data_IF_963218011133
#
_entry.id   IF_963218011133
#
_cell.length_a   1.000
_cell.length_b   1.000
_cell.length_c   1.000
_cell.angle_alpha   90.00
_cell.angle_beta   90.00
_cell.angle_gamma   90.00
#
_symmetry.space_group_name_H-M   'P 1'
#
loop_
_entity.id
_entity.type
_entity.pdbx_description
1 polymer ?
#
# COMPACT_ATOMS: atom_id res chain seq x y z
N UNK A 1 -24.40 1.28 -2.54
CA UNK A 1 -22.98 0.38 -1.67
C UNK A 1 -23.62 -0.46 -2.24
N UNK A 2 -21.95 -1.59 -2.39
CA UNK A 2 -22.55 -2.68 -3.56
C UNK A 2 -21.58 -3.76 -2.61
N UNK A 3 -21.23 -4.85 -2.33
CA UNK A 3 -21.03 -6.07 -1.77
C UNK A 3 -19.95 -6.76 -3.35
N UNK A 4 -18.68 -7.06 -2.74
CA UNK A 4 -17.74 -8.12 -3.83
C UNK A 4 -16.74 -8.75 -3.10
N UNK A 5 -16.93 -9.92 -3.91
CA UNK A 5 -15.82 -11.58 -2.69
C UNK A 5 -14.94 -11.83 -4.14
N UNK A 6 -14.22 -12.22 -3.53
CA UNK A 6 -13.30 -13.21 -4.09
C UNK A 6 -13.42 -14.72 -3.61
N UNK A 7 -14.25 -15.47 -4.49
CA UNK A 7 -14.57 -16.73 -3.66
C UNK A 7 -15.33 -17.74 -4.98
N UNK A 8 -14.86 -18.73 -4.56
CA UNK A 8 -15.47 -19.89 -5.97
C UNK A 8 -16.18 -20.73 -5.73
N UNK A 9 -17.12 -21.50 -6.74
CA UNK A 9 -18.32 -22.31 -6.74
C UNK A 9 -17.96 -23.86 -5.63
N UNK A 10 -16.43 -23.56 -5.07
CA UNK A 10 -16.51 -24.73 -3.75
C UNK A 10 -16.72 -24.54 -2.84
N UNK A 11 -16.65 -22.72 -2.56
CA UNK A 11 -16.96 -22.47 -1.19
C UNK A 11 -18.38 -21.62 -1.13
N UNK A 12 -19.25 -21.76 -2.10
CA UNK A 12 -20.09 -21.26 -1.75
C UNK A 12 -21.46 -22.08 -2.69
N UNK A 13 -22.98 -21.77 -2.38
CA UNK A 13 -23.91 -22.69 -3.01
C UNK A 13 -24.96 -20.99 -3.78
N UNK A 14 -25.51 -21.74 -5.02
CA UNK A 14 -26.62 -20.87 -5.92
C UNK A 14 -25.23 -20.20 -6.93
N UNK A 15 -24.01 -20.60 -7.12
CA UNK A 15 -24.05 -20.16 -8.43
C UNK A 15 -24.93 -20.76 -9.36
N UNK A 16 -24.69 -20.25 -10.49
CA UNK A 16 -25.11 -20.94 -12.00
C UNK A 16 -24.16 -22.37 -12.53
N UNK A 17 -25.06 -23.32 -12.52
CA UNK A 17 -24.51 -24.24 -13.24
C UNK A 17 -23.78 -24.43 -14.51
N UNK A 18 -24.88 -23.62 -15.39
CA UNK A 18 -24.22 -23.60 -16.79
C UNK A 18 -23.02 -22.43 -16.98
N UNK A 19 -21.97 -22.74 -17.56
CA UNK A 19 -20.96 -21.59 -17.60
C UNK A 19 -21.43 -20.71 -18.59
N UNK A 20 -22.31 -20.56 -19.20
CA UNK A 20 -22.82 -19.39 -20.26
C UNK A 20 -23.87 -18.77 -19.30
N UNK A 21 -24.58 -18.76 -18.54
CA UNK A 21 -25.41 -18.13 -16.79
C UNK A 21 -23.83 -17.59 -16.64
N UNK A 22 -22.87 -18.13 -16.26
CA UNK A 22 -21.72 -17.74 -15.42
C UNK A 22 -21.39 -16.25 -15.69
N UNK A 23 -21.22 -16.17 -17.30
CA UNK A 23 -20.48 -14.61 -17.66
C UNK A 23 -21.53 -13.37 -17.26
N UNK A 24 -23.20 -13.89 -17.62
CA UNK A 24 -24.44 -12.73 -17.31
C UNK A 24 -24.00 -12.71 -15.80
N UNK A 25 -23.90 -13.01 -15.03
CA UNK A 25 -23.65 -13.04 -13.31
C UNK A 25 -21.97 -12.17 -13.39
N UNK A 26 -20.93 -11.65 -14.07
CA UNK A 26 -19.84 -11.75 -13.83
C UNK A 26 -18.73 -12.56 -13.09
N UNK A 27 -19.29 -13.62 -13.50
CA UNK A 27 -17.86 -15.24 -13.13
C UNK A 27 -17.21 -15.47 -14.24
N UNK A 28 -16.40 -15.82 -13.94
CA UNK A 28 -15.21 -16.35 -14.47
C UNK A 28 -14.99 -17.73 -14.23
N UNK A 29 -15.08 -18.31 -15.73
CA UNK A 29 -14.97 -19.92 -15.40
C UNK A 29 -13.21 -20.35 -15.56
N UNK A 30 -13.08 -20.81 -14.11
CA UNK A 30 -11.73 -21.45 -14.34
C UNK A 30 -12.09 -23.04 -14.47
N UNK A 31 -10.47 -23.85 -14.22
CA UNK A 31 -10.30 -25.28 -14.82
C UNK A 31 -11.64 -25.54 -13.66
N UNK A 32 -12.38 -26.20 -13.87
CA UNK A 32 -14.00 -27.26 -13.31
C UNK A 32 -14.38 -26.36 -11.78
N UNK A 33 -14.32 -24.69 -12.05
CA UNK A 33 -14.89 -23.92 -11.20
C UNK A 33 -15.73 -22.72 -11.74
N UNK A 34 -16.58 -22.06 -10.85
CA UNK A 34 -17.13 -20.94 -11.36
C UNK A 34 -16.37 -19.98 -10.31
N UNK A 35 -15.60 -18.64 -10.46
CA UNK A 35 -14.74 -17.93 -9.91
C UNK A 35 -15.67 -16.67 -9.79
N UNK A 36 -15.84 -15.81 -8.87
CA UNK A 36 -16.32 -14.13 -8.65
C UNK A 36 -15.06 -13.60 -7.90
N UNK A 37 -14.54 -12.87 -9.19
CA UNK A 37 -13.05 -11.99 -8.43
C UNK A 37 -13.72 -10.35 -8.68
N UNK A 38 -15.03 -9.88 -8.06
CA UNK A 38 -15.15 -9.09 -8.44
C UNK A 38 -14.46 -7.99 -7.28
N UNK A 39 -14.26 -8.41 -6.12
CA UNK A 39 -13.00 -7.84 -5.83
C UNK A 39 -12.20 -7.03 -6.53
N UNK A 40 -11.41 -7.85 -7.25
CA UNK A 40 -10.37 -7.20 -8.27
C UNK A 40 -11.24 -6.26 -9.24
N UNK A 41 -11.72 -6.47 -9.72
CA UNK A 41 -12.51 -6.01 -10.40
C UNK A 41 -13.28 -4.64 -10.18
N UNK A 42 -13.38 -4.75 -8.53
CA UNK A 42 -14.30 -3.04 -8.14
C UNK A 42 -12.85 -2.40 -8.33
N UNK A 43 -11.61 -2.74 -7.56
CA UNK A 43 -10.68 -2.10 -7.61
C UNK A 43 -10.16 -1.57 -8.85
N UNK A 44 -10.00 -2.76 -9.62
CA UNK A 44 -9.65 -1.72 -11.22
C UNK A 44 -10.82 -0.77 -11.51
N UNK A 45 -11.88 -1.01 -11.57
CA UNK A 45 -13.01 0.52 -11.81
C UNK A 45 -12.51 1.05 -11.14
N UNK A 46 -12.56 1.49 -9.78
CA UNK A 46 -12.16 2.84 -9.19
C UNK A 46 -10.96 3.46 -9.15
N UNK A 47 -9.59 2.90 -9.61
CA UNK A 47 -8.25 2.97 -9.90
C UNK A 47 -8.70 3.69 -11.34
N UNK A 48 -9.81 3.41 -12.51
CA UNK A 48 -9.75 3.70 -13.75
C UNK A 48 -10.69 4.80 -13.58
N UNK A 49 -11.88 5.08 -12.61
CA UNK A 49 -12.46 6.35 -12.42
C UNK A 49 -11.75 7.46 -12.22
N UNK A 50 -10.53 7.33 -11.20
CA UNK A 50 -10.09 8.21 -10.43
C UNK A 50 -9.54 9.26 -11.02
N UNK A 51 -9.71 10.55 -10.71
CA UNK A 51 -9.41 11.81 -11.24
C UNK A 51 -8.48 12.76 -10.65
N UNK A 52 -7.85 12.30 -9.49
CA UNK A 52 -7.62 13.42 -8.55
C UNK A 52 -6.28 12.81 -7.48
N UNK A 53 -6.90 11.90 -6.61
CA UNK A 53 -6.28 10.83 -5.71
C UNK A 53 -6.20 9.64 -5.33
N UNK A 54 -5.40 8.68 -4.82
CA UNK A 54 -6.26 7.39 -4.38
C UNK A 54 -5.10 7.59 -3.28
N UNK A 55 -5.73 6.99 -2.22
CA UNK A 55 -5.34 6.44 -0.49
C UNK A 55 -5.42 5.20 -0.68
N UNK A 56 -4.39 4.17 -0.23
CA UNK A 56 -4.52 3.03 0.14
C UNK A 56 -3.94 2.56 1.50
N UNK A 57 -4.35 2.16 2.37
CA UNK A 57 -3.87 1.43 3.27
C UNK A 57 -3.74 -0.27 3.50
N UNK A 58 -2.86 -0.86 3.14
CA UNK A 58 -3.22 -2.41 2.86
C UNK A 58 -1.71 -3.00 2.97
N UNK A 59 -2.32 -4.37 3.83
CA UNK A 59 -1.53 -5.61 4.52
C UNK A 59 -0.01 -5.79 3.75
N UNK A 60 -0.35 -6.23 2.08
CA UNK A 60 0.22 -6.55 1.14
C UNK A 60 0.18 -5.26 0.37
N UNK A 61 1.38 -5.35 -1.00
CA UNK A 61 1.47 -4.72 -1.94
C UNK A 61 2.08 -5.55 -2.86
N UNK A 62 1.84 -6.28 -3.48
CA UNK A 62 2.10 -7.03 -4.45
C UNK A 62 1.50 -7.77 -5.90
N UNK A 63 1.74 -7.47 -6.99
CA UNK A 63 1.10 -8.16 -7.96
C UNK A 63 1.56 -7.58 -9.27
N UNK A 64 1.04 -7.80 -10.54
CA UNK A 64 1.46 -7.15 -11.91
C UNK A 64 2.66 -8.17 -12.55
N UNK A 65 2.82 -9.19 -11.81
CA UNK A 65 4.63 -9.71 -12.17
C UNK A 65 5.16 -9.67 -13.34
N UNK A 66 4.20 -10.19 -14.29
CA UNK A 66 4.02 -9.95 -15.88
C UNK A 66 5.07 -8.61 -16.18
N UNK A 67 4.67 -7.86 -15.85
CA UNK A 67 5.27 -6.28 -15.95
C UNK A 67 6.67 -6.35 -15.26
N UNK A 68 7.32 -6.97 -14.31
CA UNK A 68 8.44 -6.97 -13.54
C UNK A 68 9.65 -7.27 -14.33
N UNK A 69 10.80 -6.51 -14.36
CA UNK A 69 11.79 -6.38 -14.94
C UNK A 69 12.51 -7.96 -15.03
N UNK A 70 11.70 -8.70 -14.06
CA UNK A 70 12.48 -10.73 -14.22
C UNK A 70 11.56 -10.85 -12.72
N UNK A 71 11.06 -12.56 -13.46
CA UNK A 71 10.35 -13.21 -12.87
C UNK A 71 8.68 -13.12 -13.21
N UNK A 72 8.34 -13.25 -14.43
CA UNK A 72 7.63 -12.31 -15.08
C UNK A 72 6.42 -13.68 -15.14
N UNK A 73 6.98 -14.86 -15.58
CA UNK A 73 5.68 -15.77 -15.02
C UNK A 73 5.54 -16.26 -13.91
N UNK A 74 5.70 -15.59 -12.80
CA UNK A 74 5.43 -16.12 -11.33
C UNK A 74 3.54 -16.13 -10.68
N UNK A 75 2.60 -15.83 -12.25
CA UNK A 75 1.83 -16.03 -11.74
C UNK A 75 1.14 -14.80 -10.96
N UNK A 76 1.67 -14.05 -10.09
CA UNK A 76 1.39 -12.51 -9.30
C UNK A 76 0.65 -11.68 -10.56
N UNK A 77 -0.55 -11.84 -11.18
CA UNK A 77 -1.31 -11.39 -12.35
C UNK A 77 -2.23 -10.39 -11.74
N UNK A 78 -2.53 -10.12 -10.38
CA UNK A 78 -3.81 -9.32 -10.34
C UNK A 78 -3.28 -7.62 -11.08
N UNK A 79 -4.12 -6.87 -11.70
CA UNK A 79 -3.86 -5.60 -12.10
C UNK A 79 -3.87 -4.54 -11.19
N UNK A 80 -3.76 -4.48 -10.06
CA UNK A 80 -3.76 -3.14 -9.40
C UNK A 80 -2.35 -2.39 -8.94
N UNK A 81 -1.21 -3.04 -8.54
CA UNK A 81 -0.20 -1.92 -9.07
C UNK A 81 -0.25 -1.45 -10.22
N UNK A 82 -0.42 -1.87 -11.49
CA UNK A 82 0.08 -1.83 -12.39
C UNK A 82 -1.89 -0.52 -13.43
N UNK A 83 -2.62 -0.81 -12.86
CA UNK A 83 -3.42 -0.03 -13.18
C UNK A 83 -3.61 1.59 -11.94
N UNK A 84 -2.93 1.23 -10.84
CA UNK A 84 -1.78 2.78 -10.48
C UNK A 84 -1.11 3.54 -11.24
N UNK A 85 -0.15 2.34 -11.87
CA UNK A 85 1.08 3.30 -12.56
C UNK A 85 0.66 3.47 -13.72
N UNK A 86 -0.47 3.06 -14.64
CA UNK A 86 -0.97 3.69 -16.02
C UNK A 86 -1.78 4.75 -15.67
N UNK A 87 -2.32 5.00 -14.34
CA UNK A 87 -3.66 6.20 -13.78
C UNK A 87 -2.71 6.95 -13.71
N UNK A 88 -1.77 7.04 -13.34
CA UNK A 88 -0.32 8.21 -13.03
C UNK A 88 0.16 8.64 -14.50
N UNK A 89 0.48 7.58 -15.25
CA UNK A 89 1.59 7.80 -16.41
C UNK A 89 0.13 8.19 -17.15
N UNK A 90 -1.19 8.03 -17.42
CA UNK A 90 -1.97 9.09 -18.35
C UNK A 90 -2.02 10.27 -17.87
N UNK A 91 -2.43 10.46 -16.63
CA UNK A 91 -2.62 12.06 -15.72
C UNK A 91 -1.31 12.74 -16.15
N UNK A 92 -0.06 12.43 -16.33
CA UNK A 92 1.46 12.92 -16.44
C UNK A 92 1.15 13.28 -18.13
N UNK A 93 0.71 12.33 -19.24
CA UNK A 93 0.83 12.71 -20.27
C UNK A 93 -0.66 13.72 -20.67
N UNK A 94 -1.39 13.79 -19.76
CA UNK A 94 -2.85 14.54 -20.18
C UNK A 94 -2.15 16.21 -19.72
N UNK A 95 -1.01 15.92 -18.35
CA UNK A 95 -0.66 17.44 -18.18
C UNK A 95 -1.37 17.86 -16.71
N UNK A 96 -2.32 16.62 -16.28
CA UNK A 96 -3.26 16.86 -14.91
C UNK A 96 -2.34 15.94 -14.08
N UNK A 97 -2.83 17.01 -12.83
CA UNK A 97 -2.22 16.76 -11.42
C UNK A 97 -3.00 15.50 -11.17
N UNK A 98 -2.34 14.52 -10.30
CA UNK A 98 -2.59 13.67 -9.58
C UNK A 98 -1.82 12.88 -8.92
N UNK A 99 -2.30 12.10 -7.42
CA UNK A 99 -1.46 11.58 -6.82
C UNK A 99 -2.00 10.22 -5.97
N UNK A 100 -1.18 9.31 -5.57
CA UNK A 100 -1.06 8.26 -5.02
C UNK A 100 -0.54 7.83 -4.01
N UNK A 101 -0.76 7.30 -2.81
CA UNK A 101 -0.58 7.32 -1.55
C UNK A 101 -0.66 5.93 -0.90
N UNK A 102 0.05 5.17 -0.56
CA UNK A 102 0.14 3.99 0.11
C UNK A 102 0.87 3.50 0.88
N UNK A 103 0.15 3.18 1.68
CA UNK A 103 0.36 2.95 3.68
C UNK A 103 0.54 1.15 3.32
N UNK A 104 1.46 0.84 3.53
CA UNK A 104 1.98 -0.86 3.95
C UNK A 104 2.37 -0.84 5.60
N UNK A 105 2.34 -1.90 5.60
CA UNK A 105 3.15 -2.43 7.13
C UNK A 105 4.56 -2.55 6.50
N UNK A 106 5.77 -2.15 7.90
CA UNK A 106 6.98 -2.06 7.80
C UNK A 106 7.73 -3.32 6.55
N UNK A 107 7.00 -4.46 7.76
CA UNK A 107 7.51 -5.53 7.31
C UNK A 107 6.17 -6.63 7.31
N UNK A 108 5.40 -7.41 6.75
CA UNK A 108 4.87 -8.53 7.18
C UNK A 108 4.65 -8.99 8.30
N UNK A 109 3.61 -9.67 8.81
CA UNK A 109 3.67 -10.66 9.98
C UNK A 109 4.94 -11.71 10.04
N UNK A 110 5.29 -11.65 10.94
CA UNK A 110 6.29 -12.72 11.52
C UNK A 110 7.85 -12.76 11.31
N UNK A 111 8.74 -13.41 11.43
CA UNK A 111 10.25 -12.60 11.80
C UNK A 111 10.53 -11.63 10.05
N UNK A 112 11.01 -10.98 10.26
CA UNK A 112 11.56 -10.17 8.85
C UNK A 112 12.98 -10.79 8.61
N UNK A 113 13.60 -11.61 9.42
CA UNK A 113 14.85 -12.42 8.83
C UNK A 113 14.41 -13.76 8.30
N UNK A 114 13.38 -13.96 8.09
CA UNK A 114 12.59 -15.38 8.03
C UNK A 114 12.35 -15.44 6.19
N UNK A 115 12.82 -16.52 5.58
CA UNK A 115 12.67 -16.16 4.44
C UNK A 115 11.21 -15.91 3.17
N UNK A 116 9.97 -16.72 3.68
CA UNK A 116 8.92 -16.41 3.42
C UNK A 116 9.26 -14.63 3.60
N UNK A 117 9.05 -13.66 4.86
CA UNK A 117 8.80 -12.45 4.52
C UNK A 117 9.95 -12.02 3.98
N UNK A 118 11.14 -12.18 4.08
CA UNK A 118 12.31 -11.63 3.09
C UNK A 118 11.62 -11.99 1.32
N UNK A 119 11.10 -12.31 1.05
CA UNK A 119 10.56 -13.08 0.01
C UNK A 119 9.88 -12.14 -0.45
N UNK A 120 8.26 -12.01 0.29
CA UNK A 120 7.02 -11.03 -0.06
C UNK A 120 7.56 -9.33 -0.18
N UNK A 121 8.74 -8.97 0.87
CA UNK A 121 9.50 -8.13 0.26
C UNK A 121 10.33 -7.78 -0.49
N UNK A 122 10.93 -8.76 -1.36
CA UNK A 122 10.95 -8.99 -2.62
C UNK A 122 10.40 -8.80 -3.69
N UNK A 123 9.15 -9.07 -3.27
CA UNK A 123 8.15 -9.06 -4.85
C UNK A 123 7.40 -7.64 -4.78
N UNK A 124 7.15 -6.91 -3.07
CA UNK A 124 6.68 -5.99 -3.06
C UNK A 124 8.06 -4.44 -3.66
N UNK A 125 8.72 -5.15 -3.98
CA UNK A 125 10.25 -4.27 -4.64
C UNK A 125 10.25 -4.46 -5.36
N UNK A 126 10.17 -5.52 -6.33
CA UNK A 126 9.92 -5.68 -7.65
C UNK A 126 8.80 -4.92 -8.56
N UNK A 127 7.42 -4.78 -7.85
CA UNK A 127 6.11 -4.05 -7.73
C UNK A 127 6.62 -3.00 -7.73
N UNK A 128 7.28 -2.01 -6.53
CA UNK A 128 7.45 -0.85 -6.61
C UNK A 128 8.36 -0.28 -7.81
N UNK A 129 9.37 -1.45 -8.01
CA UNK A 129 9.92 -0.72 -9.25
C UNK A 129 9.71 -0.51 -10.81
N UNK A 130 8.41 -1.70 -10.77
CA UNK A 130 7.57 -1.70 -11.67
C UNK A 130 7.11 -0.47 -11.96
N UNK A 131 6.49 0.04 -10.99
CA UNK A 131 5.44 1.54 -10.98
C UNK A 131 6.05 2.45 -11.07
N UNK A 132 7.12 2.50 -10.46
CA UNK A 132 8.22 4.00 -10.67
C UNK A 132 9.14 4.31 -11.87
N UNK A 133 9.32 2.95 -12.71
CA UNK A 133 9.89 2.86 -13.81
C UNK A 133 8.70 2.89 -15.10
N UNK A 134 7.33 2.49 -14.78
CA UNK A 134 6.15 3.74 -16.01
C UNK A 134 6.41 5.23 -15.46
N UNK A 135 6.07 5.05 -14.46
CA UNK A 135 5.58 6.94 -14.13
C UNK A 135 6.95 7.42 -14.84
N UNK A 136 8.28 7.26 -14.31
CA UNK A 136 9.30 8.02 -14.75
C UNK A 136 9.64 7.98 -16.66
N UNK A 137 8.81 6.59 -17.16
CA UNK A 137 9.01 6.67 -18.79
C UNK A 137 7.63 7.91 -19.18
N UNK A 138 7.02 7.60 -18.40
CA UNK A 138 5.97 9.14 -18.61
C UNK A 138 6.42 10.54 -18.76
N UNK A 139 7.08 10.56 -17.50
CA UNK A 139 7.68 12.19 -17.30
C UNK A 139 8.30 12.20 -18.77
N UNK A 140 9.20 11.17 -19.45
CA UNK A 140 10.38 11.46 -19.86
C UNK A 140 9.79 11.83 -21.25
N UNK A 141 8.35 10.94 -21.64
CA UNK A 141 7.60 11.10 -22.73
C UNK A 141 7.40 12.62 -23.18
N UNK A 142 6.73 13.02 -21.96
CA UNK A 142 6.58 14.86 -21.98
C UNK A 142 7.49 15.56 -21.45
N UNK A 143 8.69 15.47 -21.63
CA UNK A 143 9.92 16.22 -20.77
C UNK A 143 9.58 17.05 -19.50
N UNK A 144 9.00 16.37 -18.29
CA UNK A 144 8.92 16.94 -17.27
C UNK A 144 9.54 15.91 -15.86
N UNK A 145 10.44 15.73 -16.45
CA UNK A 145 11.75 14.75 -15.52
C UNK A 145 12.58 15.77 -15.03
N UNK A 146 12.63 16.61 -15.29
CA UNK A 146 13.78 18.00 -14.61
C UNK A 146 12.88 18.52 -13.72
N UNK A 147 11.60 18.63 -14.18
CA UNK A 147 10.64 19.56 -13.25
C UNK A 147 9.56 18.75 -12.32
N UNK A 148 9.99 17.52 -12.74
CA UNK A 148 8.78 16.57 -11.37
C UNK A 148 9.64 15.37 -11.00
N UNK A 149 9.89 14.58 -10.19
CA UNK A 149 10.18 13.29 -9.66
C UNK A 149 9.10 12.34 -9.74
N UNK A 150 8.94 11.28 -9.90
CA UNK A 150 8.23 10.03 -9.67
C UNK A 150 7.13 10.06 -8.21
N UNK A 151 8.61 10.38 -6.82
CA UNK A 151 7.67 10.69 -6.03
C UNK A 151 6.85 12.11 -5.54
N UNK A 152 6.74 12.74 -6.66
CA UNK A 152 5.65 13.93 -6.83
C UNK A 152 3.98 13.21 -6.94
N UNK A 153 3.85 12.05 -7.76
CA UNK A 153 2.72 11.54 -8.03
C UNK A 153 2.87 10.32 -6.98
N UNK A 154 4.01 9.18 -6.61
CA UNK A 154 3.48 7.80 -6.01
C UNK A 154 4.51 7.55 -5.18
N UNK A 155 3.79 7.70 -3.79
CA UNK A 155 4.74 7.70 -2.74
C UNK A 155 3.89 6.57 -1.41
N UNK A 156 5.06 5.76 -1.13
CA UNK A 156 4.87 4.63 0.11
C UNK A 156 5.13 4.98 1.21
N UNK A 157 4.57 4.68 2.25
CA UNK A 157 4.40 4.76 3.68
C UNK A 157 4.56 3.46 4.59
N UNK A 158 4.74 3.44 5.44
CA UNK A 158 4.60 2.94 6.99
C UNK A 158 4.06 3.59 8.33
N UNK A 159 3.81 2.34 8.61
CA UNK A 159 3.38 3.01 10.11
C UNK A 159 4.29 2.79 11.36
N UNK A 160 4.83 3.85 12.43
CA UNK A 160 5.51 3.41 13.63
C UNK A 160 5.31 4.30 14.83
N UNK A 161 5.69 3.86 16.11
CA UNK A 161 5.45 4.64 17.10
C UNK A 161 6.62 4.50 17.82
N UNK A 162 7.23 5.79 18.84
CA UNK A 162 8.35 5.51 19.21
C UNK A 162 7.78 6.67 20.67
N UNK A 163 8.03 5.78 21.89
CA UNK A 163 7.33 6.30 22.96
C UNK A 163 8.54 6.74 24.13
N UNK A 164 8.80 7.95 24.71
CA UNK A 164 9.91 8.11 25.66
C UNK A 164 9.85 7.30 27.02
N UNK A 165 10.66 6.84 27.93
CA UNK A 165 10.47 6.67 28.95
C UNK A 165 9.85 7.14 29.93
N UNK A 166 8.38 6.75 30.73
CA UNK A 166 7.52 7.35 31.75
C UNK A 166 7.93 7.32 32.62
N UNK A 167 7.94 8.21 33.68
CA UNK A 167 7.96 8.19 34.90
C UNK A 167 7.75 7.17 36.27
N UNK A 168 7.35 6.11 35.18
CA UNK A 168 6.50 4.49 36.04
C UNK A 168 7.27 4.07 35.46
N UNK A 169 7.39 3.88 34.64
CA UNK A 169 8.42 3.13 33.59
C UNK A 169 9.73 2.16 34.73
N UNK A 170 9.46 1.41 35.77
CA UNK A 170 10.43 0.89 36.46
C UNK A 170 10.73 -0.26 35.01
N UNK A 171 12.49 -0.04 35.51
CA UNK A 171 13.36 -0.75 34.08
C UNK A 171 12.84 -2.47 34.54
N UNK A 172 12.13 -2.58 33.81
CA UNK A 172 11.66 -4.11 33.21
C UNK A 172 13.06 -4.67 32.75
N UNK A 173 14.23 -4.27 33.36
CA UNK A 173 15.49 -5.13 32.64
C UNK A 173 15.70 -6.53 33.88
N UNK A 174 14.21 -6.98 34.33
CA UNK A 174 14.41 -8.25 34.73
C UNK A 174 14.20 -9.44 34.00
N UNK A 175 14.26 -9.15 32.74
CA UNK A 175 14.15 -10.69 31.72
C UNK A 175 15.59 -10.84 31.32
N UNK A 176 15.89 -12.49 31.46
CA UNK A 176 17.03 -13.26 31.28
C UNK A 176 17.20 -12.74 29.50
N UNK A 177 16.99 -12.06 28.49
CA UNK A 177 16.85 -12.09 26.68
C UNK A 177 18.10 -11.67 27.04
N UNK A 178 18.56 -12.43 25.84
CA UNK A 178 19.80 -11.99 25.36
C UNK A 178 20.14 -10.73 24.78
N UNK A 179 21.02 -9.78 25.26
CA UNK A 179 21.46 -8.06 24.99
C UNK A 179 21.23 -7.64 23.84
N UNK A 180 21.37 -8.91 23.11
CA UNK A 180 21.56 -7.79 21.46
C UNK A 180 20.06 -9.20 20.61
N UNK A 181 19.25 -9.48 21.39
CA UNK A 181 17.57 -10.02 20.39
C UNK A 181 16.90 -8.77 20.34
N UNK A 182 15.88 -9.14 19.25
CA UNK A 182 15.73 -8.14 18.25
C UNK A 182 14.38 -7.41 19.67
N UNK A 183 13.80 -8.55 20.38
CA UNK A 183 12.83 -7.63 21.28
C UNK A 183 14.01 -6.74 22.85
N UNK A 184 14.95 -7.03 22.42
CA UNK A 184 15.73 -6.03 23.86
C UNK A 184 16.03 -5.20 23.21
N UNK A 185 16.89 -4.73 21.74
CA UNK A 185 16.59 -4.01 21.34
C UNK A 185 15.88 -2.99 20.66
N UNK A 186 14.47 -3.48 20.38
CA UNK A 186 13.04 -2.66 20.22
C UNK A 186 12.88 -2.54 21.66
N UNK A 187 13.21 -2.96 22.61
CA UNK A 187 12.44 -2.10 23.86
C UNK A 187 13.67 -1.22 24.65
N UNK A 188 14.93 -1.47 24.20
CA UNK A 188 15.96 -0.06 24.35
C UNK A 188 15.64 1.04 23.40
N UNK A 189 15.47 0.73 22.33
CA UNK A 189 15.05 1.73 21.44
C UNK A 189 13.49 2.78 21.48
N UNK A 190 12.90 2.05 22.32
CA UNK A 190 11.95 2.02 22.91
C UNK A 190 10.60 2.44 21.46
N UNK A 191 10.98 1.67 20.39
CA UNK A 191 10.25 1.78 18.86
C UNK A 191 9.85 0.72 18.43
N UNK A 192 8.70 0.65 17.79
CA UNK A 192 8.18 -0.48 16.90
C UNK A 192 7.28 -0.08 15.50
N UNK A 193 6.93 -1.06 14.59
CA UNK A 193 6.04 -0.44 14.07
C UNK A 193 4.83 -0.50 14.47
N UNK A 194 3.93 0.56 13.38
CA UNK A 194 2.43 0.28 14.03
C UNK A 194 1.80 -0.93 12.72
N UNK A 195 1.51 -1.75 13.37
CA UNK A 195 1.07 -2.65 12.07
C UNK A 195 -0.08 -2.59 11.38
N UNK A 196 0.13 -2.15 9.76
CA UNK A 196 -1.09 -1.91 8.62
C UNK A 196 -1.26 -3.23 8.53
N UNK A 197 -2.51 -3.71 8.88
CA UNK A 197 -3.58 -4.56 8.92
C UNK A 197 -4.86 -4.25 8.03
N UNK A 198 -4.95 -3.35 7.74
CA UNK A 198 -6.44 -2.58 6.98
C UNK A 198 -6.19 -3.14 5.95
N UNK A 199 -7.17 -2.91 4.82
CA UNK A 199 -7.68 -3.76 3.53
C UNK A 199 -8.70 -2.39 2.94
N UNK A 200 -8.24 -1.45 2.64
CA UNK A 200 -8.98 -0.19 2.08
C UNK A 200 -8.31 0.67 1.23
N UNK A 201 -9.03 1.43 0.07
CA UNK A 201 -8.98 2.50 -0.44
C UNK A 201 -9.99 3.61 -0.66
N UNK A 202 -9.57 5.09 -0.85
CA UNK A 202 -10.19 5.68 -1.13
C UNK A 202 -10.19 6.40 -2.46
N UNK A 203 -10.98 6.59 -3.09
CA UNK A 203 -10.36 7.50 -4.22
C UNK A 203 -11.23 9.08 -4.51
N UNK A 204 -10.82 10.10 -4.52
CA UNK A 204 -11.14 11.26 -4.83
C UNK A 204 -11.89 11.81 -3.79
N UNK A 205 -11.80 11.82 -2.26
CA UNK A 205 -12.80 11.71 -1.34
C UNK A 205 -14.56 11.21 -1.44
N UNK A 206 -14.62 11.12 -2.86
CA UNK A 206 -15.75 10.45 -3.17
C UNK A 206 -16.44 8.68 -2.94
N UNK A 207 -15.48 8.04 -3.24
CA UNK A 207 -15.71 6.61 -3.24
C UNK A 207 -14.18 5.85 -2.19
N UNK A 208 -15.21 4.80 -1.12
CA UNK A 208 -14.71 4.09 -0.59
C UNK A 208 -14.49 2.40 -0.75
N UNK A 209 -13.65 1.63 -0.36
CA UNK A 209 -13.51 0.20 -0.78
C UNK A 209 -12.61 -0.20 0.47
N UNK A 210 -13.34 -1.38 1.19
CA UNK A 210 -13.44 -1.47 2.24
C UNK A 210 -13.47 -2.94 2.43
N UNK A 211 -12.33 -4.33 3.18
CA UNK A 211 -13.17 -5.22 3.14
C UNK A 211 -12.09 -5.90 3.70
N UNK A 212 -11.53 -7.47 3.33
CA UNK A 212 -10.54 -8.38 3.80
C UNK A 212 -9.72 -8.45 3.04
N UNK A 213 -10.16 -8.15 1.70
CA UNK A 213 -8.74 -8.71 0.93
C UNK A 213 -7.72 -7.69 0.43
N UNK A 214 -6.48 -8.51 0.90
CA UNK A 214 -5.01 -7.96 0.14
C UNK A 214 -4.65 -7.86 -1.04
N UNK A 215 -3.99 -6.35 -1.38
CA UNK A 215 -3.34 -6.32 -2.59
C UNK A 215 -2.17 -7.52 -2.94
N UNK A 216 -2.83 -8.64 -3.39
CA UNK A 216 -1.49 -9.78 -3.68
C UNK A 216 -2.55 -10.73 -4.69
N UNK A 217 -1.62 -11.94 -4.76
CA UNK A 217 -2.59 -12.62 -5.93
C UNK A 217 -3.53 -13.41 -5.11
N UNK A 218 -3.23 -14.33 -3.72
CA UNK A 218 -3.72 -14.85 -2.83
C UNK A 218 -5.32 -14.33 -2.73
N UNK A 219 -5.34 -13.10 -2.64
CA UNK A 219 -6.70 -12.37 -1.75
C UNK A 219 -7.52 -11.71 -3.45
N UNK A 220 -6.88 -11.83 -4.04
CA UNK A 220 -7.65 -11.44 -5.80
C UNK A 220 -8.08 -12.14 -6.91
N UNK A 221 -7.65 -13.49 -6.67
CA UNK A 221 -7.37 -14.27 -7.71
C UNK A 221 -9.24 -15.07 -7.73
N UNK A 222 -9.67 -14.97 -6.61
CA UNK A 222 -11.08 -16.04 -6.63
C UNK A 222 -10.88 -17.21 -5.82
N UNK A 223 -9.91 -17.99 -6.52
CA UNK A 223 -9.41 -19.54 -6.49
C UNK A 223 -8.78 -19.74 -5.45
N UNK A 224 -8.04 -18.30 -4.50
CA UNK A 224 -7.25 -19.00 -3.31
C UNK A 224 -8.14 -18.40 -2.29
N UNK A 225 -7.85 -17.66 -1.29
CA UNK A 225 -8.68 -16.97 0.07
C UNK A 225 -9.86 -16.35 -0.46
N UNK A 226 -10.68 -16.77 0.18
CA UNK A 226 -12.06 -16.15 0.47
C UNK A 226 -12.49 -15.06 1.00
N UNK A 227 -12.51 -14.29 -0.01
CA UNK A 227 -12.83 -12.19 0.68
C UNK A 227 -14.01 -11.65 0.28
N UNK A 228 -14.06 -10.74 1.07
CA UNK A 228 -15.42 -10.08 0.83
C UNK A 228 -14.81 -8.39 0.96
N UNK A 229 -15.66 -7.61 0.64
CA UNK A 229 -15.19 -6.03 0.40
C UNK A 229 -16.67 -5.48 0.30
N UNK A 230 -16.64 -4.53 0.59
CA UNK A 230 -17.97 -3.55 0.36
C UNK A 230 -17.61 -1.94 -0.56
N UNK A 231 -17.65 -1.58 -1.60
CA UNK A 231 -17.59 -0.70 -2.11
C UNK A 231 -18.81 0.58 -1.96
N UNK A 232 -18.59 1.80 -1.33
CA UNK A 232 -20.12 2.80 -1.30
C UNK A 232 -18.99 4.12 -1.54
N UNK A 233 -20.09 5.03 -1.94
CA UNK A 233 -19.80 6.42 -2.28
C UNK A 233 -21.21 6.90 -1.64
N UNK A 234 -21.31 8.15 -1.60
CA UNK A 234 -22.83 9.59 -1.30
C UNK A 234 -22.85 10.53 -2.11
N UNK A 235 -24.39 9.86 -2.72
CA UNK A 235 -24.98 10.57 -3.60
C UNK A 235 -24.96 11.84 -3.83
N UNK A 236 -25.07 12.63 -2.58
CA UNK A 236 -25.41 13.82 -2.46
C UNK A 236 -24.01 14.37 -2.44
N UNK A 237 -22.79 13.39 -2.23
CA UNK A 237 -21.02 14.40 -2.06
C UNK A 237 -20.38 13.41 -2.97
N UNK A 238 -20.92 14.21 -4.36
CA UNK A 238 -19.98 13.85 -5.72
C UNK A 238 -19.26 14.43 -6.30
N UNK A 239 -18.20 14.66 -6.73
CA UNK A 239 -17.85 15.31 -7.55
C UNK A 239 -18.16 15.89 -8.70
N UNK A 240 -19.33 15.01 -9.54
CA UNK A 240 -20.13 15.61 -10.61
C UNK A 240 -21.20 16.62 -9.93
N UNK A 241 -21.81 15.89 -8.88
CA UNK A 241 -22.76 17.19 -7.91
C UNK A 241 -22.16 18.73 -7.51
N UNK A 242 -21.00 18.20 -6.95
CA UNK A 242 -20.68 19.29 -5.88
C UNK A 242 -19.70 19.98 -6.64
N UNK A 243 -18.98 20.04 -8.43
CA UNK A 243 -18.55 20.51 -9.21
C UNK A 243 -16.86 20.94 -8.32
N UNK A 244 -16.75 20.49 -7.39
CA UNK A 244 -15.88 21.13 -5.97
C UNK A 244 -15.23 19.82 -5.60
N UNK A 245 -14.57 19.73 -4.19
CA UNK A 245 -14.10 18.47 -3.35
C UNK A 245 -15.12 17.49 -2.84
N UNK A 246 -15.85 16.78 -2.62
CA UNK A 246 -16.64 16.08 -2.09
C UNK A 246 -16.55 16.36 -0.19
N UNK A 247 -16.95 16.83 0.45
CA UNK A 247 -16.98 16.91 1.82
C UNK A 247 -17.97 16.17 2.76
N UNK A 248 -17.80 14.76 2.30
CA UNK A 248 -18.79 13.91 2.52
C UNK A 248 -18.30 13.02 3.88
N UNK A 249 -18.42 12.09 4.43
CA UNK A 249 -18.48 10.87 5.51
C UNK A 249 -16.91 10.23 4.87
N UNK A 250 -16.83 10.12 3.58
CA UNK A 250 -15.39 9.69 3.10
C UNK A 250 -14.40 10.64 3.43
N UNK A 251 -14.25 11.62 2.98
CA UNK A 251 -13.63 13.16 3.08
C UNK A 251 -12.95 13.04 4.46
N UNK A 252 -14.34 13.35 5.31
CA UNK A 252 -14.07 13.46 7.10
C UNK A 252 -13.45 11.96 7.40
N UNK A 253 -13.69 11.09 6.57
CA UNK A 253 -12.70 9.34 7.70
C UNK A 253 -11.77 9.55 7.32
N UNK A 254 -10.93 10.19 5.57
CA UNK A 254 -9.45 10.17 5.19
C UNK A 254 -8.81 11.03 5.76
N UNK A 255 -9.66 12.40 6.17
CA UNK A 255 -8.86 13.49 7.11
C UNK A 255 -8.67 12.94 8.87
N UNK A 256 -9.68 11.94 9.13
CA UNK A 256 -9.13 11.37 10.46
C UNK A 256 -8.11 10.24 10.28
N UNK A 257 -8.02 9.67 9.52
CA UNK A 257 -6.66 8.64 9.20
C UNK A 257 -5.43 9.36 9.27
N UNK A 258 -5.35 10.77 7.96
CA UNK A 258 -4.17 11.37 8.24
C UNK A 258 -3.65 12.16 9.08
N UNK A 259 -5.01 12.43 10.24
CA UNK A 259 -5.02 13.32 11.52
C UNK A 259 -4.03 12.28 12.80
N UNK A 260 -4.89 11.00 11.86
CA UNK A 260 -3.81 9.73 13.14
C UNK A 260 -2.80 9.56 12.93
N UNK A 261 -2.00 9.74 11.58
CA UNK A 261 -0.99 9.12 10.72
C UNK A 261 0.08 10.46 11.06
N UNK A 262 -0.59 11.79 10.59
CA UNK A 262 0.46 12.48 10.62
C UNK A 262 0.58 13.36 12.69
N UNK A 263 0.03 13.02 13.18
CA UNK A 263 -0.41 13.81 14.83
C UNK A 263 -0.93 15.46 14.41
N UNK A 264 -1.65 15.73 13.17
CA UNK A 264 -1.90 17.29 13.08
C UNK A 264 -2.97 16.93 11.77
N UNK A 265 -3.65 18.44 11.56
CA UNK A 265 -4.38 18.41 10.44
C UNK A 265 -3.76 20.24 9.83
N UNK A 266 -3.38 19.64 8.32
CA UNK A 266 -2.68 20.72 7.70
C UNK A 266 -3.99 21.18 6.42
N UNK A 267 -4.11 22.81 6.35
CA UNK A 267 -5.12 23.20 5.29
C UNK A 267 -4.86 22.42 3.80
N UNK A 268 -3.61 22.08 3.24
CA UNK A 268 -2.80 21.47 2.16
C UNK A 268 -3.91 20.05 1.93
N UNK A 269 -4.06 19.41 3.05
CA UNK A 269 -4.37 18.18 3.42
C UNK A 269 -6.20 18.29 2.49
N UNK A 270 -6.53 19.58 2.31
CA UNK A 270 -8.48 19.03 1.48
C UNK A 270 -7.71 19.33 0.14
N UNK A 271 -6.51 19.03 -0.52
CA UNK A 271 -6.06 18.57 -2.04
C UNK A 271 -5.11 17.99 -1.90
N UNK A 272 -4.87 16.61 -2.20
CA UNK A 272 -4.58 15.68 -1.66
C UNK A 272 -3.75 15.32 -2.99
N UNK A 273 -4.58 15.86 -4.22
CA UNK A 273 -3.96 15.82 -5.54
C UNK A 273 -2.53 16.94 -5.72
N UNK A 274 -2.50 17.86 -5.18
CA UNK A 274 -1.57 19.13 -5.34
C UNK A 274 -0.25 18.49 -4.89
N UNK A 275 1.00 19.90 -5.41
CA UNK A 275 2.06 19.12 -5.32
C UNK A 275 2.94 19.33 -3.98
N UNK A 276 1.68 20.68 -3.37
CA UNK A 276 1.77 21.48 -2.12
C UNK A 276 1.77 19.63 -0.89
N UNK A 277 0.60 18.99 -0.84
CA UNK A 277 0.43 18.36 -0.20
C UNK A 277 1.08 17.18 -0.48
N UNK A 278 1.50 16.80 -1.42
CA UNK A 278 2.31 15.22 -2.21
C UNK A 278 3.85 15.66 -1.36
N UNK A 279 4.52 16.72 -1.05
CA UNK A 279 5.52 17.03 -0.78
C UNK A 279 5.26 17.40 0.59
N UNK A 280 4.48 18.15 1.35
CA UNK A 280 4.60 17.93 2.78
C UNK A 280 4.11 16.72 3.60
N UNK A 281 3.38 15.77 2.56
CA UNK A 281 3.25 14.08 3.42
C UNK A 281 4.19 13.69 3.37
N UNK A 282 5.30 13.81 2.21
CA UNK A 282 6.97 13.20 1.64
C UNK A 282 7.44 13.55 3.03
N UNK A 283 7.92 14.98 3.07
CA UNK A 283 8.51 15.78 4.58
C UNK A 283 8.06 15.59 5.92
N UNK A 284 6.76 14.99 6.15
CA UNK A 284 6.57 14.78 7.23
C UNK A 284 6.56 13.62 7.40
N UNK A 285 6.75 12.31 6.57
CA UNK A 285 7.20 11.11 6.25
C UNK A 285 8.43 11.05 6.73
N UNK A 286 9.26 11.63 5.75
CA UNK A 286 10.99 11.85 6.19
C UNK A 286 11.19 12.68 7.59
N UNK A 287 10.74 13.02 8.53
CA UNK A 287 11.08 13.96 9.42
C UNK A 287 10.86 12.88 10.60
N UNK A 288 9.20 11.92 10.51
CA UNK A 288 9.52 11.08 11.43
C UNK A 288 10.02 9.94 11.05
N UNK A 289 10.23 9.39 9.93
CA UNK A 289 11.45 8.49 9.60
C UNK A 289 12.83 8.44 10.37
N UNK A 290 13.44 9.71 10.21
CA UNK A 290 14.31 10.18 10.90
C UNK A 290 14.82 9.98 12.52
N UNK A 291 13.39 10.52 12.80
CA UNK A 291 13.21 10.98 14.44
C UNK A 291 13.13 9.07 14.79
N UNK A 292 11.96 8.51 14.44
CA UNK A 292 11.93 7.15 14.64
C UNK A 292 13.13 6.21 14.31
N UNK A 293 14.18 6.47 13.81
CA UNK A 293 15.52 5.89 13.53
C UNK A 293 16.69 6.31 14.50
N UNK A 294 16.64 8.14 14.89
CA UNK A 294 17.72 8.32 15.93
C UNK A 294 17.78 7.57 17.36
N UNK A 295 19.39 7.71 17.28
CA UNK A 295 19.72 7.13 18.46
C UNK A 295 19.33 7.70 19.91
N UNK A 296 19.13 9.01 19.55
CA UNK A 296 18.49 9.59 20.70
C UNK A 296 16.85 9.14 20.84
N UNK A 297 16.11 8.83 22.06
CA UNK A 297 14.93 8.26 22.29
C UNK A 297 13.97 9.47 22.88
N UNK A 298 13.04 10.06 21.76
CA UNK A 298 12.39 11.09 21.63
C UNK A 298 10.51 10.33 21.61
N UNK A 299 9.99 11.12 22.23
CA UNK A 299 8.57 10.97 21.47
C UNK A 299 7.97 11.09 20.48
N UNK A 300 7.15 10.22 19.53
CA UNK A 300 6.84 10.45 18.37
C UNK A 300 5.09 10.72 18.05
N UNK A 301 4.88 12.10 17.80
CA UNK A 301 3.05 12.33 17.80
C UNK A 301 2.41 12.10 16.44
N UNK A 302 3.57 11.92 15.51
CA UNK A 302 3.28 11.47 13.90
C UNK A 302 3.56 9.73 13.80
N UNK A 303 2.79 9.04 13.30
CA UNK A 303 3.36 7.46 13.03
C UNK A 303 3.29 7.29 11.58
N UNK A 304 3.16 8.43 10.39
CA UNK A 304 3.72 8.22 9.52
C UNK A 304 5.08 8.48 8.78
N UNK A 305 5.80 6.93 8.62
CA UNK A 305 7.06 6.76 7.89
C UNK A 305 7.13 6.69 6.68
N UNK A 306 8.19 7.37 5.80
CA UNK A 306 8.59 7.02 4.74
C UNK A 306 8.99 6.04 4.77
N UNK A 307 8.06 4.84 3.45
CA UNK A 307 8.81 3.40 3.78
C UNK A 307 9.85 3.67 3.54
N UNK A 308 11.49 2.78 3.61
CA UNK A 308 12.31 2.79 4.09
C UNK A 308 13.24 2.21 2.57
N UNK A 309 12.75 3.29 1.73
CA UNK A 309 13.41 2.84 0.29
C UNK A 309 13.85 4.61 -0.42
N UNK A 310 14.52 4.97 -0.80
CA UNK A 310 14.92 5.82 -1.94
C UNK A 310 14.29 5.21 -3.04
N UNK A 311 13.82 6.73 -3.93
CA UNK A 311 13.59 6.64 -5.21
C UNK A 311 14.27 7.29 -6.09
N UNK A 312 15.29 6.76 -7.22
CA UNK A 312 15.55 8.24 -7.50
C UNK A 312 14.86 9.05 -8.85
N UNK A 313 15.93 9.83 -9.53
CA UNK A 313 14.97 10.41 -10.99
C UNK A 313 14.18 9.87 -11.65
N UNK A 314 15.12 8.74 -11.84
CA UNK A 314 14.87 7.54 -12.87
C UNK A 314 14.31 5.83 -11.96
N UNK A 315 13.30 6.20 -11.01
CA UNK A 315 12.36 5.60 -10.66
C UNK A 315 13.18 4.17 -10.25
N UNK A 316 14.60 4.12 -10.03
CA UNK A 316 15.30 3.36 -9.35
C UNK A 316 14.77 2.95 -8.11
N UNK A 317 14.56 1.98 -7.20
CA UNK A 317 14.07 1.76 -6.05
C UNK A 317 15.61 1.29 -5.22
N UNK A 318 15.73 1.98 -3.92
CA UNK A 318 16.88 1.24 -3.42
C UNK A 318 16.82 1.57 -1.90
N UNK A 319 17.41 0.61 -0.89
CA UNK A 319 17.55 0.92 0.30
C UNK A 319 17.84 2.54 0.19
N UNK A 320 17.13 3.01 2.21
CA UNK A 320 17.33 4.13 1.90
C UNK A 320 19.00 4.22 2.11
N UNK A 321 19.95 5.33 2.32
CA UNK A 321 21.37 5.37 2.84
C UNK A 321 21.05 4.58 4.43
N UNK A 322 22.24 3.81 4.39
CA UNK A 322 22.33 3.01 5.81
C UNK A 322 21.26 2.12 6.25
N UNK A 323 20.21 2.37 5.20
CA UNK A 323 19.03 1.30 5.82
C UNK A 323 19.15 0.21 5.10
N UNK A 324 20.14 -0.70 5.12
CA UNK A 324 19.79 -2.23 4.88
C UNK A 324 19.28 -3.40 5.16
N UNK A 325 18.90 -3.01 6.50
CA UNK A 325 18.20 -3.78 7.09
C UNK A 325 17.05 -3.24 7.94
N UNK A 326 16.17 -3.59 8.43
CA UNK A 326 15.21 -2.95 9.46
C UNK A 326 15.30 -2.50 10.72
N UNK A 327 15.30 -1.54 11.37
CA UNK A 327 16.28 -0.82 12.81
C UNK A 327 15.79 -2.30 13.81
N UNK A 328 16.75 -2.75 14.87
CA UNK A 328 16.31 -3.23 15.69
C UNK A 328 16.25 -4.66 15.48
N UNK A 329 15.16 -5.59 14.51
CA UNK A 329 15.12 -6.45 14.13
C UNK A 329 15.94 -7.34 12.86
N UNK A 330 16.66 -6.72 12.22
CA UNK A 330 17.32 -7.08 11.27
C UNK A 330 16.27 -7.18 9.80
N UNK A 331 16.59 -7.95 8.95
CA UNK A 331 16.26 -8.32 8.01
C UNK A 331 16.28 -7.35 6.52
N UNK A 332 16.41 -7.68 5.11
CA UNK A 332 16.92 -7.17 4.58
C UNK A 332 15.41 -6.25 3.90
N UNK A 333 15.60 -4.71 3.82
CA UNK A 333 14.36 -3.64 3.18
C UNK A 333 13.62 -4.10 2.10
N UNK A 334 14.75 -4.69 1.29
CA UNK A 334 13.97 -5.05 -0.40
C UNK A 334 14.11 -6.24 -0.39
N UNK A 335 13.74 -7.34 1.10
CA UNK A 335 13.74 -8.50 0.76
C UNK A 335 15.42 -9.10 -0.19
N UNK A 336 14.81 -10.41 -0.09
CA UNK A 336 15.71 -11.48 -0.64
C UNK A 336 15.38 -12.69 -0.94
N UNK A 337 15.66 -13.23 -2.16
CA UNK A 337 15.19 -14.32 -3.45
C UNK A 337 16.06 -15.72 -2.76
N UNK A 338 15.55 -15.78 -1.05
CA UNK A 338 15.49 -17.07 -0.68
C UNK A 338 14.99 -17.95 -1.38
N UNK A 339 15.50 -19.31 -2.09
CA UNK A 339 14.53 -20.44 -2.26
C UNK A 339 13.88 -21.35 -1.55
N UNK A 340 12.63 -21.10 -1.57
CA UNK A 340 11.25 -22.13 -0.86
C UNK A 340 10.98 -22.71 -1.92
N UNK A 341 10.36 -23.80 -1.61
CA UNK A 341 9.79 -25.15 -2.30
C UNK A 341 8.26 -24.77 -2.94
N UNK A 342 7.55 -23.66 -2.31
CA UNK A 342 6.31 -23.60 -2.73
C UNK A 342 5.92 -21.85 -2.84
N UNK A 343 5.10 -21.84 -4.11
CA UNK A 343 4.78 -20.45 -4.80
C UNK A 343 3.74 -19.75 -3.32
N UNK A 344 3.89 -19.71 -2.39
CA UNK A 344 3.16 -19.65 -0.97
C UNK A 344 3.38 -18.21 -1.21
N UNK A 345 3.88 -17.17 -1.44
CA UNK A 345 4.42 -15.84 -1.14
C UNK A 345 3.95 -15.01 -1.93
N UNK A 346 2.77 -15.40 -2.67
CA UNK A 346 2.74 -13.97 -3.99
C UNK A 346 0.76 -14.05 -3.80
#
# INVERSE_FOLDING_TARGET
MQIFRSIDSNSIRGFPKDPKDATNNNLVCGKNVLIDMSIHTAYVKAIRSAQHFIYIENQYFIGSSYSWGSHKDLGANNLIPMEIALKIADKIRAHERFAAYIVIPMWPEGNPTGAATQRILFWQHKTMQMMYETIYKALMEVGLEDAYSPQDYLNFFCLGNREAFGAHDTSAMSSSTAANSPQALSQKSRRFMIYVHSKGMIVDDEYVLLGSANINQRSLEGTRDTEIAMGAYQPSHTWALKQSSPHGQIYGYRMSLWAEHIGAVEECFAQPESLECVRRIRTLGDMNWKQFVADEVTEMRGHLLKYPVEVDRKGKVKPLPGCGSFPDVSGNIVGSFLVIQENLTI
#
